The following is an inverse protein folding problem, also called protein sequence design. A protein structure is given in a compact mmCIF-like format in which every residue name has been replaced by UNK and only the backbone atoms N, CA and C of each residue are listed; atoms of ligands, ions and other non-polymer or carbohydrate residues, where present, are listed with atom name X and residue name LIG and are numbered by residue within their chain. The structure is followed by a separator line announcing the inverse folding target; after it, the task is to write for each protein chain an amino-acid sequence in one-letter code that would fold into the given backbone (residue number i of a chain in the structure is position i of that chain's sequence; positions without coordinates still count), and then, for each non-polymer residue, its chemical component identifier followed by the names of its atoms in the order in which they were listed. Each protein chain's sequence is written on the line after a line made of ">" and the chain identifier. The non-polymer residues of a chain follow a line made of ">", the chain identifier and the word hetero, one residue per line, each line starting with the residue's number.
data_IF_776570977147
#
_entry.id   IF_776570977147
#
_cell.length_a   1.000
_cell.length_b   1.000
_cell.length_c   1.000
_cell.angle_alpha   90.00
_cell.angle_beta   90.00
_cell.angle_gamma   90.00
#
_symmetry.space_group_name_H-M   'P 1'
#
loop_
_entity.id
_entity.type
_entity.pdbx_description
1 polymer ?
#
# COMPACT_ATOMS: atom_id res chain seq x y z
N UNK A 1 -26.61 14.38 13.17
CA UNK A 1 -25.05 13.83 12.67
C UNK A 1 -25.66 12.58 12.24
N UNK A 2 -25.10 12.21 11.40
CA UNK A 2 -24.95 10.42 11.30
C UNK A 2 -24.08 9.95 11.79
N UNK A 3 -24.35 9.41 12.96
CA UNK A 3 -23.65 8.44 13.42
C UNK A 3 -23.12 7.08 12.92
N UNK A 4 -22.22 7.34 11.75
CA UNK A 4 -21.40 5.61 11.25
C UNK A 4 -20.92 5.35 11.77
N UNK A 5 -21.44 4.23 12.60
CA UNK A 5 -20.45 3.10 13.79
C UNK A 5 -19.62 1.98 13.28
N UNK A 6 -19.85 2.46 11.00
CA UNK A 6 -18.96 1.34 10.71
C UNK A 6 -17.67 1.73 11.28
N UNK A 7 -16.77 -0.03 11.07
CA UNK A 7 -15.73 0.05 11.00
C UNK A 7 -15.04 0.91 10.07
N UNK A 8 -13.73 1.55 9.97
CA UNK A 8 -13.16 2.41 9.04
C UNK A 8 -11.62 1.62 8.86
N UNK A 9 -11.43 1.56 7.77
CA UNK A 9 -10.26 1.47 6.96
C UNK A 9 -9.50 2.86 6.90
N UNK A 10 -8.61 3.42 6.85
CA UNK A 10 -7.60 4.47 6.22
C UNK A 10 -6.90 3.86 5.71
N UNK A 11 -6.97 4.11 4.38
CA UNK A 11 -5.71 3.06 3.03
C UNK A 11 -5.29 4.29 2.45
N UNK A 12 -4.47 3.71 2.06
CA UNK A 12 -3.30 4.77 0.93
C UNK A 12 -4.28 4.20 -0.65
N UNK A 13 -4.23 5.80 -1.37
CA UNK A 13 -4.75 5.72 -2.55
C UNK A 13 -4.36 4.79 -3.49
N UNK A 14 -2.99 4.75 -3.57
CA UNK A 14 -2.16 3.34 -4.42
C UNK A 14 -2.95 1.74 -3.97
N UNK A 15 -3.48 1.56 -3.06
CA UNK A 15 -4.51 0.29 -2.45
C UNK A 15 -5.36 -0.30 -3.02
N UNK A 16 -6.40 1.05 -3.68
CA UNK A 16 -7.69 1.16 -3.82
C UNK A 16 -8.43 0.24 -4.75
N UNK A 17 -7.84 -0.17 -5.73
CA UNK A 17 -7.76 -1.93 -6.34
C UNK A 17 -7.92 -2.93 -5.62
N UNK A 18 -6.86 -3.40 -5.11
CA UNK A 18 -6.81 -3.98 -4.16
C UNK A 18 -7.00 -4.24 -2.73
N UNK A 19 -7.25 -3.50 -2.33
CA UNK A 19 -8.37 -3.13 -1.19
C UNK A 19 -9.47 -3.91 -1.32
N UNK A 20 -10.00 -2.97 -2.46
CA UNK A 20 -11.57 -3.74 -2.85
C UNK A 20 -11.88 -4.86 -2.96
N UNK A 21 -10.41 -5.37 -3.80
CA UNK A 21 -10.55 -6.74 -3.95
C UNK A 21 -10.55 -7.58 -3.06
N UNK A 22 -10.31 -7.35 -1.83
CA UNK A 22 -9.47 -8.04 -0.10
C UNK A 22 -11.10 -8.11 0.36
N UNK A 23 -11.63 -6.83 0.17
CA UNK A 23 -13.22 -6.98 0.87
C UNK A 23 -14.12 -7.38 0.43
N UNK A 24 -14.33 -7.23 -0.92
CA UNK A 24 -15.22 -8.10 -1.82
C UNK A 24 -15.24 -9.50 -1.20
N UNK A 25 -13.51 -10.07 -1.84
CA UNK A 25 -13.37 -11.31 -1.47
C UNK A 25 -14.05 -12.29 0.18
N UNK A 26 -13.94 -10.74 0.70
CA UNK A 26 -14.28 -11.71 2.50
C UNK A 26 -15.55 -11.04 2.63
N UNK A 27 -16.40 -10.03 1.65
CA UNK A 27 -17.79 -10.41 1.68
C UNK A 27 -18.44 -9.02 2.53
N UNK A 28 -17.40 -7.96 2.66
CA UNK A 28 -17.77 -6.95 3.81
C UNK A 28 -17.33 -5.22 3.47
N UNK A 29 -17.35 -5.97 2.25
CA UNK A 29 -17.42 -4.00 1.65
C UNK A 29 -18.53 -2.93 2.29
N UNK A 30 -19.77 -3.38 2.13
CA UNK A 30 -20.64 -2.53 2.50
C UNK A 30 -20.77 -2.40 3.82
N UNK A 31 -19.49 -3.28 4.80
CA UNK A 31 -20.17 -3.04 5.95
C UNK A 31 -19.27 -2.10 6.50
N UNK A 32 -18.25 -1.61 6.03
CA UNK A 32 -16.83 -1.00 6.10
C UNK A 32 -16.79 0.23 5.53
N UNK A 33 -16.81 1.88 5.92
CA UNK A 33 -16.05 2.61 5.65
C UNK A 33 -14.40 2.38 5.07
N UNK A 34 -14.27 3.08 3.73
CA UNK A 34 -12.83 2.88 3.55
C UNK A 34 -12.50 4.32 3.31
N UNK A 35 -11.31 5.06 4.15
CA UNK A 35 -11.44 6.40 3.72
C UNK A 35 -9.51 6.75 3.20
N UNK A 36 -9.33 7.10 1.69
CA UNK A 36 -8.32 6.74 0.70
C UNK A 36 -8.00 8.25 1.39
N UNK A 37 -6.42 8.13 1.31
CA UNK A 37 -5.89 9.37 1.38
C UNK A 37 -5.12 9.44 0.09
N UNK A 38 -4.37 10.65 -0.43
CA UNK A 38 -4.15 11.17 -1.57
C UNK A 38 -3.11 9.77 -2.17
N UNK A 39 -3.15 9.31 -3.49
CA UNK A 39 -2.11 8.35 -3.50
C UNK A 39 -0.25 8.98 -3.81
N UNK A 40 -0.72 10.35 -4.02
CA UNK A 40 0.89 11.03 -4.19
C UNK A 40 1.43 11.35 -2.71
N UNK A 41 0.97 11.06 -1.42
CA UNK A 41 2.09 10.30 -0.20
C UNK A 41 2.72 9.79 -0.82
N UNK A 42 2.89 9.03 -1.75
CA UNK A 42 3.82 7.66 -1.77
C UNK A 42 5.34 8.68 -1.84
N UNK A 43 6.00 10.04 -2.30
CA UNK A 43 6.71 10.97 -2.89
C UNK A 43 6.46 11.51 -1.62
N UNK A 44 5.82 11.82 -0.84
CA UNK A 44 5.30 12.86 0.23
C UNK A 44 5.32 12.02 1.65
N UNK A 45 6.39 10.74 2.28
CA UNK A 45 5.32 10.34 3.22
C UNK A 45 4.98 10.90 4.63
N UNK A 46 6.29 12.57 4.86
CA UNK A 46 6.30 12.76 5.95
C UNK A 46 5.21 13.50 6.42
N UNK A 47 3.78 13.96 5.32
CA UNK A 47 2.62 14.02 5.40
C UNK A 47 1.36 12.65 5.57
N UNK A 48 1.31 11.48 5.78
CA UNK A 48 1.33 10.32 5.86
C UNK A 48 0.78 10.88 7.21
N UNK A 49 1.66 10.32 8.40
CA UNK A 49 0.82 10.75 9.69
C UNK A 49 0.16 11.79 10.44
N UNK A 50 0.80 13.00 9.64
CA UNK A 50 -0.09 14.18 10.57
C UNK A 50 -2.10 14.09 9.58
N UNK A 51 -2.15 13.55 8.17
CA UNK A 51 -3.51 13.22 8.15
C UNK A 51 -3.93 11.77 8.56
N UNK A 52 -3.45 10.78 8.92
CA UNK A 52 -3.42 9.74 9.56
C UNK A 52 -4.19 10.10 11.03
N UNK A 53 -3.43 11.13 11.47
CA UNK A 53 -3.97 11.46 13.05
C UNK A 53 -5.11 12.44 13.05
N UNK A 54 -5.34 13.13 11.37
CA UNK A 54 -6.46 13.83 11.57
C UNK A 54 -7.79 12.84 11.39
N UNK A 55 -7.48 11.92 10.48
CA UNK A 55 -8.59 10.94 10.40
C UNK A 55 -8.99 10.08 11.99
N UNK A 56 -8.19 9.71 12.74
CA UNK A 56 -8.08 8.92 14.06
C UNK A 56 -8.95 9.84 14.66
N UNK A 57 -8.42 11.23 15.02
CA UNK A 57 -9.40 12.32 16.24
C UNK A 57 -11.06 12.44 15.43
N UNK A 58 -11.06 12.89 14.45
CA UNK A 58 -12.11 12.71 13.95
C UNK A 58 -13.33 11.59 13.68
N UNK A 59 -12.54 10.52 14.11
CA UNK A 59 -13.71 8.88 13.47
C UNK A 59 -13.21 8.31 15.12
N UNK A 60 -12.32 9.14 16.41
CA UNK A 60 -11.95 8.37 17.79
C UNK A 60 -13.16 7.02 18.52
N UNK A 61 -14.36 7.53 17.88
CA UNK A 61 -15.40 6.54 18.25
C UNK A 61 -15.45 5.19 17.74
N UNK A 62 -14.75 5.17 16.63
CA UNK A 62 -15.02 3.53 15.77
C UNK A 62 -13.99 2.93 15.76
N UNK A 63 -13.84 1.64 15.46
CA UNK A 63 -13.03 0.69 15.41
C UNK A 63 -12.39 0.82 14.38
N UNK A 64 -11.12 1.13 14.46
CA UNK A 64 -10.16 1.50 13.07
C UNK A 64 -9.55 1.03 12.75
N UNK A 65 -8.54 0.86 11.67
CA UNK A 65 -7.39 0.09 10.77
C UNK A 65 -6.90 0.85 9.60
N UNK A 66 -5.57 1.19 10.07
CA UNK A 66 -4.82 1.94 9.13
C UNK A 66 -3.97 0.81 7.91
N UNK A 67 -4.70 0.97 6.85
CA UNK A 67 -3.76 0.45 5.84
C UNK A 67 -2.63 0.70 5.73
N UNK A 68 -1.88 0.98 6.13
CA UNK A 68 -0.71 1.75 5.73
C UNK A 68 0.60 0.65 6.67
N UNK A 69 2.07 0.47 5.84
CA UNK A 69 2.63 -0.29 6.41
C UNK A 69 3.69 1.17 7.12
N UNK A 70 4.73 1.09 7.30
CA UNK A 70 5.62 2.41 7.94
C UNK A 70 5.31 3.60 6.55
N UNK A 71 5.50 2.69 5.18
CA UNK A 71 5.54 3.56 3.73
C UNK A 71 6.73 4.96 3.83
N UNK A 72 7.64 4.69 4.65
CA UNK A 72 8.49 6.01 5.13
C UNK A 72 8.17 7.04 5.84
N UNK A 73 7.29 6.95 6.59
CA UNK A 73 7.56 7.75 7.54
C UNK A 73 8.41 7.35 9.04
N UNK A 74 9.31 6.68 8.58
CA UNK A 74 10.06 6.34 9.85
C UNK A 74 9.81 6.19 11.16
N UNK A 75 8.93 5.72 11.51
CA UNK A 75 8.47 5.01 12.49
C UNK A 75 7.06 5.80 12.68
N UNK A 76 7.30 7.45 12.76
CA UNK A 76 6.18 8.46 13.17
C UNK A 76 4.70 7.95 13.23
N UNK A 77 4.74 6.64 11.88
CA UNK A 77 3.52 6.27 12.48
C UNK A 77 3.46 5.51 13.25
N UNK A 78 4.08 4.56 13.65
CA UNK A 78 3.90 3.68 15.01
C UNK A 78 4.04 4.45 16.63
N UNK A 79 5.07 5.58 16.39
CA UNK A 79 4.57 6.76 17.21
C UNK A 79 3.11 7.21 17.77
N UNK A 80 2.74 7.63 16.49
CA UNK A 80 1.65 8.16 16.53
C UNK A 80 0.02 7.33 16.97
N UNK A 81 0.38 5.64 16.86
CA UNK A 81 -0.50 4.39 16.60
C UNK A 81 -0.54 4.60 18.23
N UNK A 82 0.62 4.69 19.39
CA UNK A 82 0.76 4.41 20.90
C UNK A 82 -0.05 5.23 21.59
N UNK A 83 -0.68 6.13 20.91
CA UNK A 83 -1.83 6.85 21.79
C UNK A 83 -3.51 6.33 21.33
N UNK A 84 -3.37 5.38 20.21
CA UNK A 84 -4.74 4.76 19.92
C UNK A 84 -4.33 3.14 20.12
N UNK A 85 -4.65 2.84 21.50
CA UNK A 85 -4.34 1.15 21.52
C UNK A 85 -4.94 -0.11 20.84
N UNK A 86 -6.32 0.74 20.33
CA UNK A 86 -7.14 -0.23 19.93
C UNK A 86 -6.97 -0.56 17.97
N UNK A 87 -6.08 0.46 17.93
CA UNK A 87 -6.12 0.52 15.96
C UNK A 87 -4.72 0.11 16.29
N UNK A 88 -4.71 -1.04 14.94
CA UNK A 88 -3.63 -1.14 14.12
C UNK A 88 -3.12 -1.20 12.99
N UNK A 89 -2.12 -1.47 12.42
CA UNK A 89 -2.23 -1.22 11.10
C UNK A 89 -1.49 -2.42 10.22
N UNK A 90 -1.15 -2.19 8.77
CA UNK A 90 -0.45 -3.21 8.06
C UNK A 90 1.06 -3.45 8.44
N UNK A 91 1.58 -4.65 8.33
CA UNK A 91 3.11 -4.85 8.81
C UNK A 91 3.90 -4.29 7.76
N UNK A 92 4.95 -4.51 8.63
CA UNK A 92 6.13 -4.59 7.14
C UNK A 92 6.76 -3.23 7.56
N UNK A 93 7.61 -2.63 6.37
CA UNK A 93 8.14 -0.99 5.95
C UNK A 93 7.44 -0.62 4.79
N UNK A 94 7.29 -1.31 3.85
CA UNK A 94 6.58 -0.98 2.99
C UNK A 94 5.25 -1.48 2.10
N UNK A 95 4.36 -1.05 1.08
CA UNK A 95 3.63 -1.88 0.12
C UNK A 95 3.95 -3.09 -0.46
N UNK A 96 5.51 -3.04 -0.97
CA UNK A 96 5.81 -4.03 -1.83
C UNK A 96 6.53 -5.02 -0.59
N UNK A 97 6.60 -4.85 0.50
CA UNK A 97 6.83 -5.74 1.37
C UNK A 97 5.64 -6.49 1.60
N UNK A 98 4.66 -6.26 2.57
CA UNK A 98 3.41 -6.82 2.64
C UNK A 98 2.65 -7.67 1.54
N UNK A 99 2.63 -7.15 0.04
CA UNK A 99 2.11 -7.56 -1.14
C UNK A 99 3.22 -9.00 -1.22
N UNK A 100 3.87 -9.00 -1.37
CA UNK A 100 5.52 -10.18 -1.55
C UNK A 100 5.20 -10.78 -0.55
N UNK A 101 5.50 -10.44 0.95
CA UNK A 101 5.09 -11.49 1.88
C UNK A 101 7.01 -10.97 2.62
N UNK A 102 7.38 -11.08 3.63
CA UNK A 102 8.43 -10.39 4.32
C UNK A 102 9.22 -11.25 4.08
N UNK A 103 9.00 -12.52 3.90
CA UNK A 103 10.28 -13.73 3.11
C UNK A 103 10.72 -13.56 2.14
N UNK A 104 9.95 -13.22 0.66
CA UNK A 104 10.32 -13.04 -0.75
C UNK A 104 11.20 -11.60 -1.04
N UNK A 105 10.48 -10.23 0.18
CA UNK A 105 11.27 -9.21 0.55
C UNK A 105 11.97 -9.33 0.63
N UNK A 106 12.83 -9.27 1.58
CA UNK A 106 13.65 -9.33 2.52
C UNK A 106 15.02 -10.72 1.60
N UNK A 107 14.67 -11.94 1.03
CA UNK A 107 15.55 -12.28 -0.02
C UNK A 107 15.77 -11.45 -1.17
N UNK A 108 14.53 -10.89 -1.71
CA UNK A 108 14.94 -9.98 -3.09
C UNK A 108 15.92 -8.81 -2.70
N UNK A 109 15.65 -8.85 -1.42
CA UNK A 109 16.27 -7.21 -1.23
C UNK A 109 17.84 -7.53 -0.53
N UNK A 110 18.29 -8.75 0.07
CA UNK A 110 19.63 -9.43 0.66
C UNK A 110 19.97 -9.52 -0.82
N UNK A 111 19.69 -10.07 -2.02
CA UNK A 111 20.37 -10.14 -3.50
C UNK A 111 20.86 -9.37 -4.16
N UNK A 112 20.02 -8.29 -3.97
CA UNK A 112 20.14 -7.13 -4.59
C UNK A 112 19.55 -5.73 -3.79
N UNK A 113 20.21 -5.09 -2.71
CA UNK A 113 19.67 -3.99 -1.97
C UNK A 113 19.74 -2.27 -2.98
N UNK A 114 20.31 -2.72 -4.47
CA UNK A 114 19.93 -1.67 -5.53
C UNK A 114 19.02 -1.78 -6.15
N UNK A 115 17.82 -2.44 -5.49
CA UNK A 115 16.30 -2.78 -5.78
C UNK A 115 15.14 -1.67 -6.21
N UNK A 116 15.11 -1.23 -7.23
CA UNK A 116 13.76 -0.52 -6.71
C UNK A 116 12.30 -0.93 -7.46
N UNK A 117 11.55 -1.47 -6.46
CA UNK A 117 10.25 -2.06 -6.32
C UNK A 117 8.99 -1.36 -7.19
N UNK A 118 8.11 -2.14 -7.66
CA UNK A 118 7.24 -1.47 -8.12
C UNK A 118 6.18 -2.82 -7.65
N UNK A 119 4.87 -2.24 -7.54
CA UNK A 119 3.40 -2.64 -7.67
C UNK A 119 2.99 -2.41 -8.95
N UNK A 120 1.35 -3.00 -8.93
CA UNK A 120 0.35 -2.70 -9.54
C UNK A 120 -0.25 -1.32 -9.93
N UNK A 121 -0.18 -0.99 -8.89
CA UNK A 121 0.07 0.83 -9.41
C UNK A 121 0.56 1.82 -9.41
N UNK A 122 1.77 1.57 -8.89
CA UNK A 122 3.47 2.44 -9.21
C UNK A 122 3.61 2.06 -10.78
N UNK A 123 3.86 0.38 -10.92
CA UNK A 123 3.71 0.34 -12.91
C UNK A 123 2.83 1.09 -13.20
N UNK A 124 1.71 0.90 -13.24
CA UNK A 124 0.53 1.31 -14.04
C UNK A 124 0.79 3.34 -14.32
N UNK A 125 0.89 3.74 -13.35
CA UNK A 125 1.57 5.03 -12.78
C UNK A 125 2.61 6.08 -13.04
N UNK A 126 3.54 5.03 -13.60
CA UNK A 126 5.14 5.29 -13.23
C UNK A 126 5.27 7.11 -13.86
N UNK A 127 4.46 7.02 -14.39
CA UNK A 127 4.96 8.51 -15.32
C UNK A 127 4.31 9.73 -14.43
N UNK A 128 3.40 9.96 -13.93
CA UNK A 128 3.08 10.62 -12.92
C UNK A 128 3.64 10.65 -11.71
N UNK A 129 3.75 9.32 -11.31
CA UNK A 129 4.29 9.06 -9.77
C UNK A 129 6.20 9.33 -9.91
N UNK A 130 6.75 8.44 -10.88
CA UNK A 130 8.27 8.53 -10.68
C UNK A 130 8.93 9.64 -11.45
N UNK A 131 8.29 9.53 -12.68
CA UNK A 131 9.38 10.11 -13.67
C UNK A 131 8.69 11.65 -13.56
N UNK A 132 7.39 12.26 -13.56
CA UNK A 132 7.01 13.77 -13.41
C UNK A 132 7.22 13.52 -11.98
N UNK A 133 6.47 13.43 -11.02
CA UNK A 133 6.85 12.94 -9.52
C UNK A 133 8.39 13.61 -9.21
N UNK A 134 8.91 12.95 -9.38
CA UNK A 134 10.57 13.18 -9.53
C UNK A 134 11.65 14.55 -10.20
N UNK A 135 10.73 15.21 -10.94
CA UNK A 135 11.20 15.93 -11.98
C UNK A 135 12.16 15.48 -12.99
N UNK A 136 11.74 13.95 -13.62
CA UNK A 136 12.84 13.67 -14.35
C UNK A 136 12.59 13.91 -15.70
N UNK A 137 11.52 14.52 -15.66
CA UNK A 137 11.03 15.11 -17.69
C UNK A 137 11.55 16.55 -17.66
N UNK A 138 11.70 17.36 -17.26
CA UNK A 138 12.46 18.53 -16.90
C UNK A 138 13.84 18.57 -16.25
N UNK A 139 14.51 17.96 -15.57
CA UNK A 139 15.86 17.60 -15.18
C UNK A 139 16.60 15.88 -15.64
N UNK A 140 16.90 15.66 -16.22
CA UNK A 140 17.39 14.17 -17.13
C UNK A 140 18.75 13.96 -16.23
N UNK A 141 19.01 15.04 -15.42
CA UNK A 141 20.37 14.54 -15.12
C UNK A 141 20.05 14.04 -13.01
N UNK A 142 18.94 14.43 -12.78
CA UNK A 142 18.25 13.90 -11.73
C UNK A 142 18.59 12.09 -11.55
N UNK A 143 18.41 11.68 -12.71
CA UNK A 143 18.29 10.30 -13.20
C UNK A 143 19.67 9.42 -12.53
N UNK A 144 21.03 9.73 -13.14
CA UNK A 144 21.87 9.67 -11.98
C UNK A 144 21.64 9.51 -10.99
N UNK A 145 21.09 10.88 -10.23
CA UNK A 145 21.35 11.34 -8.88
C UNK A 145 20.45 10.23 -8.15
N UNK A 146 19.31 10.00 -8.58
CA UNK A 146 18.25 9.09 -8.13
C UNK A 146 18.63 7.43 -8.12
N UNK A 147 18.80 7.42 -9.37
CA UNK A 147 19.51 5.99 -9.74
C UNK A 147 20.14 5.60 -9.90
N UNK A 148 21.23 6.37 -10.40
CA UNK A 148 22.45 5.65 -10.43
C UNK A 148 22.85 4.47 -9.43
N UNK A 149 22.71 4.01 -8.06
CA UNK A 149 22.89 3.21 -7.01
C UNK A 149 22.28 1.83 -7.41
N UNK A 150 20.92 2.02 -8.20
CA UNK A 150 20.01 1.12 -8.66
C UNK A 150 20.53 0.04 -9.33
N UNK A 151 20.09 -1.24 -9.76
CA UNK A 151 21.13 -2.45 -10.81
C UNK A 151 19.29 -3.00 -11.24
N UNK A 152 18.25 -2.93 -10.50
CA UNK A 152 17.12 -3.50 -11.53
C UNK A 152 15.81 -2.77 -10.88
N UNK A 153 14.72 -3.15 -11.34
CA UNK A 153 13.40 -2.65 -11.33
C UNK A 153 13.02 -4.36 -10.80
N UNK A 154 12.86 -4.64 -9.74
CA UNK A 154 11.35 -5.63 -9.36
C UNK A 154 10.23 -5.19 -8.93
N UNK A 155 9.16 -5.68 -10.09
CA UNK A 155 7.96 -5.87 -9.81
C UNK A 155 7.08 -6.92 -9.19
N UNK A 156 6.51 -6.50 -8.13
CA UNK A 156 5.66 -7.71 -7.17
C UNK A 156 4.55 -7.63 -7.66
N UNK A 157 3.50 -8.44 -8.50
CA UNK A 157 2.44 -7.99 -9.04
C UNK A 157 0.93 -8.49 -8.06
N UNK A 158 0.13 -7.77 -8.51
CA UNK A 158 -0.79 -8.37 -7.22
C UNK A 158 -2.02 -9.06 -8.81
N UNK A 159 -1.89 -8.90 -9.84
CA UNK A 159 -2.86 -9.61 -10.72
C UNK A 159 -2.13 -9.84 -11.60
N UNK A 160 -3.06 -10.99 -12.03
CA UNK A 160 -2.54 -11.22 -13.74
C UNK A 160 -2.49 -10.47 -15.08
N UNK A 161 -1.61 -9.45 -15.26
CA UNK A 161 -2.49 -8.65 -16.17
C UNK A 161 -1.14 -8.25 -16.90
N UNK A 162 -0.74 -8.66 -18.21
CA UNK A 162 0.29 -8.40 -18.84
C UNK A 162 0.68 -6.95 -19.08
N UNK A 163 -0.53 -6.28 -19.57
CA UNK A 163 -0.22 -4.85 -19.72
C UNK A 163 0.74 -4.05 -18.19
N UNK A 164 0.41 -4.74 -17.17
CA UNK A 164 0.93 -4.28 -15.73
C UNK A 164 2.55 -4.68 -16.06
N UNK A 165 2.77 -5.82 -16.52
CA UNK A 165 4.39 -6.52 -17.14
C UNK A 165 4.86 -5.90 -17.95
N UNK A 166 4.18 -5.11 -18.99
CA UNK A 166 4.82 -4.22 -19.97
C UNK A 166 5.15 -3.06 -18.97
N UNK A 167 4.12 -2.14 -18.24
CA UNK A 167 4.55 -0.84 -17.72
C UNK A 167 5.73 -0.89 -16.81
N UNK A 168 5.90 -2.17 -16.10
CA UNK A 168 6.94 -2.18 -15.18
C UNK A 168 8.77 -2.57 -15.77
N UNK A 169 8.38 -3.00 -17.11
CA UNK A 169 9.41 -3.41 -18.18
C UNK A 169 9.72 -1.97 -18.63
N UNK A 170 8.52 -1.11 -19.14
CA UNK A 170 9.24 -0.16 -19.61
C UNK A 170 9.48 0.91 -18.49
N UNK A 171 8.87 0.97 -17.52
CA UNK A 171 9.94 1.62 -16.58
C UNK A 171 10.70 1.32 -16.31
N UNK A 172 11.44 0.34 -16.19
CA UNK A 172 13.03 -0.65 -15.77
C UNK A 172 13.93 0.49 -17.05
N UNK A 173 13.36 -0.32 -18.29
CA UNK A 173 14.29 0.60 -19.46
C UNK A 173 14.62 1.91 -19.57
N UNK A 174 13.51 2.82 -18.73
CA UNK A 174 13.52 4.38 -19.40
C UNK A 174 14.56 4.51 -17.91
N UNK A 175 14.96 3.33 -16.98
CA UNK A 175 15.69 4.01 -15.69
C UNK A 175 16.98 3.68 -16.18
N UNK A 176 17.05 2.47 -17.29
CA UNK A 176 18.50 1.71 -17.67
C UNK A 176 18.33 0.74 -16.46
N UNK A 177 17.63 0.03 -15.97
CA UNK A 177 17.76 -1.18 -15.26
C UNK A 177 17.44 -2.23 -15.76
N UNK A 178 18.13 -3.69 -15.27
CA UNK A 178 17.51 -4.86 -15.25
C UNK A 178 16.15 -4.53 -14.68
N UNK A 179 15.41 -5.76 -15.24
CA UNK A 179 13.24 -6.35 -14.95
C UNK A 179 13.28 -7.18 -14.55
N UNK A 180 12.70 -7.49 -13.84
CA UNK A 180 12.34 -8.80 -12.80
C UNK A 180 11.16 -8.70 -12.80
N UNK A 181 10.30 -9.61 -12.91
CA UNK A 181 8.23 -9.77 -12.53
C UNK A 181 8.58 -11.06 -11.77
N UNK A 182 7.83 -10.89 -10.54
CA UNK A 182 7.27 -12.00 -9.40
C UNK A 182 6.32 -11.54 -9.29
N UNK A 183 5.16 -12.51 -9.50
CA UNK A 183 3.61 -12.21 -9.23
C UNK A 183 3.52 -13.18 -7.58
N UNK A 184 3.13 -12.07 -6.76
CA UNK A 184 2.62 -12.30 -5.37
C UNK A 184 1.10 -12.27 -4.91
N UNK A 185 0.25 -12.07 -5.85
CA UNK A 185 -1.22 -12.61 -5.49
C UNK A 185 -1.27 -10.89 -4.63
N UNK A 186 -2.68 -11.50 -4.29
CA UNK A 186 -3.24 -10.78 -3.17
C UNK A 186 -3.07 -11.74 -1.75
N UNK A 187 -2.67 -12.61 -1.54
CA UNK A 187 -2.71 -13.38 -0.51
C UNK A 187 -2.34 -12.74 1.30
N UNK A 188 -1.21 -12.36 1.06
CA UNK A 188 -0.29 -11.59 2.18
C UNK A 188 -1.28 -10.09 2.40
N UNK A 189 -1.95 -9.69 1.86
CA UNK A 189 -2.74 -8.55 1.96
C UNK A 189 -4.28 -9.06 2.57
N UNK A 190 -4.80 -10.03 1.98
CA UNK A 190 -6.18 -10.73 2.38
C UNK A 190 -5.52 -10.99 3.65
N UNK A 191 -4.61 -11.54 4.09
CA UNK A 191 -3.89 -11.70 5.67
C UNK A 191 -3.89 -10.94 6.56
N UNK A 192 -3.40 -9.92 6.03
CA UNK A 192 -3.38 -8.94 7.15
C UNK A 192 -4.61 -7.84 6.96
N UNK A 193 -5.59 -7.90 6.50
CA UNK A 193 -6.94 -7.23 6.93
C UNK A 193 -7.42 -8.16 8.06
N UNK A 194 -7.88 -7.57 9.06
CA UNK A 194 -7.92 -7.96 10.62
C UNK A 194 -9.76 -8.73 10.34
N UNK A 195 -9.72 -9.91 10.60
CA UNK A 195 -10.83 -10.98 11.03
C UNK A 195 -11.90 -10.48 11.15
N UNK A 196 -11.81 -9.30 12.52
CA UNK A 196 -12.96 -8.81 13.10
C UNK A 196 -13.64 -7.98 12.40
N UNK A 197 -13.16 -7.69 10.88
CA UNK A 197 -13.86 -7.11 9.92
C UNK A 197 -15.00 -8.25 9.42
N UNK A 198 -14.23 -9.63 9.17
CA UNK A 198 -14.36 -10.93 8.20
C UNK A 198 -15.56 -11.34 9.07
N UNK A 199 -15.64 -11.21 10.57
CA UNK A 199 -16.17 -11.85 11.56
C UNK A 199 -17.76 -11.41 11.90
N UNK A 200 -18.16 -10.42 11.37
CA UNK A 200 -19.25 -9.52 11.56
C UNK A 200 -20.29 -9.83 10.44
N UNK A 201 -20.05 -10.68 9.98
CA UNK A 201 -21.13 -11.83 9.07
C UNK A 201 -21.78 -12.28 10.11
N UNK A 202 -21.08 -13.38 10.64
CA UNK A 202 -21.30 -14.50 11.32
C UNK A 202 -22.78 -14.21 12.45
N UNK A 203 -22.61 -13.03 13.19
CA UNK A 203 -23.17 -12.12 14.05
C UNK A 203 -24.58 -12.21 13.29
N UNK A 204 -25.01 -11.89 12.28
CA UNK A 204 -26.39 -11.38 11.64
C UNK A 204 -26.96 -12.59 10.60
N UNK A 205 -26.19 -13.78 11.26
CA UNK A 205 -26.88 -15.11 10.46
C UNK A 205 -27.73 -15.68 11.63
N UNK A 206 -27.07 -16.17 12.77
CA UNK A 206 -27.75 -16.48 14.03
C UNK A 206 -28.79 -15.52 14.94
N UNK A 207 -29.29 -14.51 14.08
CA UNK A 207 -30.57 -13.52 15.00
C UNK A 207 -31.58 -13.79 13.63
N UNK A 208 -31.70 -14.52 13.06
CA UNK A 208 -33.14 -15.09 11.93
C UNK A 208 -33.37 -16.13 12.29
N UNK A 209 -33.62 -17.09 13.16
CA UNK A 209 -34.99 -17.90 14.05
C UNK A 209 -35.62 -18.11 14.87
#
# INVERSE_FOLDING_TARGET
>A
MSTDTRPLIIACGALATELRAVLRASGVEDRIEVKYLPANLHNRPENITPQVAELLEQNSARATFVAYADCGTGGHLDLLLEKYPAVSRLPGAHCYEFFAGTADFLNAHDEEPGTFYLTDFPAKHFDALVWQGLGLEDHSELLSAYFGNYRRVVLFSQTVDPDIVSAGQEAAQRLGLAFEHRHVGLKHFTDAIPVLYKSMSKLNETKGE
#
